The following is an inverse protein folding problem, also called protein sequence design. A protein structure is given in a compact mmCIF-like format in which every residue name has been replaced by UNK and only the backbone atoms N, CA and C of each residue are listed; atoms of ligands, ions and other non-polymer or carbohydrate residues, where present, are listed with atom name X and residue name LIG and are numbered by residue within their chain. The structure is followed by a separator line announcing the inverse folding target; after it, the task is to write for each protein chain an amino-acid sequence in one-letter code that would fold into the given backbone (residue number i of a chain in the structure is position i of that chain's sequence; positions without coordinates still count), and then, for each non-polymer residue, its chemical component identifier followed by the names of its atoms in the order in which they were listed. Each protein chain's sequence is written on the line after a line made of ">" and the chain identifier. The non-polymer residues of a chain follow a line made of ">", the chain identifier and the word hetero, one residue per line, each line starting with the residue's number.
data_IF_443056046567
#
_entry.id   IF_443056046567
#
_cell.length_a   1.000
_cell.length_b   1.000
_cell.length_c   1.000
_cell.angle_alpha   90.00
_cell.angle_beta   90.00
_cell.angle_gamma   90.00
#
_symmetry.space_group_name_H-M   'P 1'
#
loop_
_entity.id
_entity.type
_entity.pdbx_description
1 polymer ?
#
# COMPACT_ATOMS: atom_id res chain seq x y z
N UNK A 1 20.25 -26.15 4.36
CA UNK A 1 20.92 -24.22 3.80
C UNK A 1 20.46 -23.55 4.23
N UNK A 2 21.13 -22.24 4.75
CA UNK A 2 20.67 -21.21 4.68
C UNK A 2 20.01 -20.20 3.89
N UNK A 3 18.95 -20.01 3.89
CA UNK A 3 18.52 -19.23 2.64
C UNK A 3 19.22 -17.90 2.21
N UNK A 4 19.57 -17.86 0.96
CA UNK A 4 20.40 -16.71 0.46
C UNK A 4 19.10 -15.65 0.83
N UNK A 5 19.72 -14.14 1.12
CA UNK A 5 19.06 -13.13 1.54
C UNK A 5 18.26 -12.31 -0.10
N UNK A 6 17.45 -12.33 0.03
CA UNK A 6 15.98 -11.40 -1.08
C UNK A 6 16.94 -10.28 -0.83
N UNK A 7 17.50 -9.51 -2.16
CA UNK A 7 17.70 -8.04 -2.02
C UNK A 7 16.83 -7.51 -3.12
N UNK A 8 16.03 -6.74 -2.67
CA UNK A 8 15.07 -5.46 -3.88
C UNK A 8 16.00 -4.99 -4.38
N UNK A 9 16.02 -5.00 -6.06
CA UNK A 9 16.39 -4.18 -6.68
C UNK A 9 15.56 -3.08 -7.49
N UNK A 10 14.87 -2.51 -6.59
CA UNK A 10 14.07 -1.38 -6.72
C UNK A 10 14.74 -0.19 -7.04
N UNK A 11 15.69 0.14 -6.39
CA UNK A 11 16.40 1.65 -6.35
C UNK A 11 17.63 1.45 -6.66
N UNK A 12 17.85 0.33 -7.29
CA UNK A 12 19.07 -0.19 -7.89
C UNK A 12 19.61 1.28 -9.04
N UNK A 13 20.62 1.61 -9.18
CA UNK A 13 20.49 3.13 -10.49
C UNK A 13 21.72 2.13 -11.08
N UNK A 14 21.61 2.59 -12.14
CA UNK A 14 22.28 1.99 -13.58
C UNK A 14 23.59 3.15 -13.57
N UNK A 15 25.01 2.38 -12.76
CA UNK A 15 26.17 3.38 -13.35
C UNK A 15 25.98 4.33 -11.61
N UNK A 16 25.72 3.87 -10.34
CA UNK A 16 25.66 4.59 -8.96
C UNK A 16 27.14 4.76 -8.93
N UNK A 17 27.49 5.88 -8.90
CA UNK A 17 28.59 6.36 -8.10
C UNK A 17 28.34 7.02 -6.49
N UNK A 18 29.48 6.94 -5.75
CA UNK A 18 29.43 7.33 -4.29
C UNK A 18 28.95 8.99 -4.17
N UNK A 19 28.90 9.54 -5.12
CA UNK A 19 28.33 10.79 -5.12
C UNK A 19 27.12 11.35 -4.91
N UNK A 20 25.98 10.17 -5.77
CA UNK A 20 25.18 10.77 -5.94
C UNK A 20 24.05 9.80 -4.90
N UNK A 21 22.75 10.77 -4.39
CA UNK A 21 21.77 9.60 -4.25
C UNK A 21 20.76 9.15 -5.17
N UNK A 22 19.85 8.37 -4.72
CA UNK A 22 18.62 7.74 -5.82
C UNK A 22 17.22 8.81 -5.12
N UNK A 23 16.31 9.21 -6.10
CA UNK A 23 15.37 9.69 -5.84
C UNK A 23 14.15 8.44 -5.20
N UNK A 24 13.40 9.15 -4.29
CA UNK A 24 12.47 8.12 -3.39
C UNK A 24 11.18 8.63 -3.87
N UNK A 25 10.55 7.92 -4.73
CA UNK A 25 9.14 8.09 -5.09
C UNK A 25 8.20 8.20 -4.33
N UNK A 26 7.83 10.09 -3.51
CA UNK A 26 6.75 9.69 -2.99
C UNK A 26 5.38 9.53 -3.42
N UNK A 27 5.32 10.02 -4.56
CA UNK A 27 3.84 9.63 -5.48
C UNK A 27 4.10 9.23 -6.86
N UNK A 28 3.67 8.08 -7.44
CA UNK A 28 3.68 7.74 -9.09
C UNK A 28 2.36 7.62 -10.19
N UNK A 29 2.21 7.69 -11.05
CA UNK A 29 1.29 7.35 -11.91
C UNK A 29 0.29 6.16 -11.64
N UNK A 30 1.03 4.69 -11.19
CA UNK A 30 0.72 3.86 -10.52
C UNK A 30 -0.30 4.04 -9.41
N UNK A 31 -0.02 4.96 -8.53
CA UNK A 31 -0.83 5.40 -7.28
C UNK A 31 -2.18 5.83 -7.93
N UNK A 32 -1.61 7.01 -8.42
CA UNK A 32 -3.08 7.36 -8.87
C UNK A 32 -4.69 6.61 -9.61
N UNK A 33 -3.30 5.61 -10.41
CA UNK A 33 -4.61 4.70 -11.11
C UNK A 33 -5.04 3.64 -9.88
N UNK A 34 -4.42 2.85 -8.78
CA UNK A 34 -4.91 2.12 -8.08
C UNK A 34 -5.99 2.92 -7.12
N UNK A 35 -5.80 4.10 -6.87
CA UNK A 35 -6.31 5.48 -5.79
C UNK A 35 -7.83 5.29 -7.07
N UNK A 36 -7.52 5.72 -7.50
CA UNK A 36 -9.03 5.98 -8.95
C UNK A 36 -9.93 4.63 -8.99
N UNK A 37 -8.96 3.56 -9.02
CA UNK A 37 -10.21 2.46 -8.98
C UNK A 37 -10.53 1.76 -8.11
N UNK A 38 -9.96 1.81 -7.16
CA UNK A 38 -10.28 1.79 -5.49
C UNK A 38 -11.50 2.96 -5.09
N UNK A 39 -11.12 4.16 -5.47
CA UNK A 39 -12.63 4.90 -5.35
C UNK A 39 -13.56 4.88 -6.16
N UNK A 40 -13.43 4.98 -6.96
CA UNK A 40 -14.39 4.92 -8.18
C UNK A 40 -15.09 3.68 -7.56
N UNK A 41 -14.62 2.44 -7.33
CA UNK A 41 -15.20 1.34 -7.10
C UNK A 41 -16.21 1.34 -5.61
N UNK A 42 -15.78 2.10 -5.01
CA UNK A 42 -16.73 2.76 -3.67
C UNK A 42 -17.76 3.33 -3.97
N UNK A 43 -17.54 4.53 -4.70
CA UNK A 43 -18.37 5.77 -4.68
C UNK A 43 -19.51 4.97 -5.91
N UNK A 44 -19.33 3.98 -6.49
CA UNK A 44 -20.31 3.29 -7.36
C UNK A 44 -20.90 1.67 -6.51
N UNK A 45 -20.64 1.88 -5.50
CA UNK A 45 -20.97 0.44 -4.48
C UNK A 45 -20.53 -0.63 -5.23
N UNK A 46 -19.69 -0.64 -6.17
CA UNK A 46 -19.03 -1.86 -7.08
C UNK A 46 -18.48 -1.47 -7.89
N UNK A 47 -17.26 -2.21 -8.70
CA UNK A 47 -15.99 -1.86 -9.73
C UNK A 47 -16.75 -1.55 -10.70
N UNK A 48 -16.37 -0.56 -11.64
CA UNK A 48 -17.12 -0.16 -12.79
C UNK A 48 -15.78 -0.88 -13.94
N UNK A 49 -16.48 -0.68 -15.72
CA UNK A 49 -15.46 -1.39 -16.15
C UNK A 49 -14.17 -0.54 -16.38
N UNK A 50 -14.29 0.66 -15.92
CA UNK A 50 -13.03 1.96 -15.91
C UNK A 50 -11.87 1.64 -14.08
N UNK A 51 -12.55 1.46 -13.21
CA UNK A 51 -12.14 0.78 -12.72
C UNK A 51 -11.05 -0.50 -12.90
N UNK A 52 -11.72 -1.30 -13.54
CA UNK A 52 -11.09 -2.41 -14.03
C UNK A 52 -9.67 -2.38 -14.69
N UNK A 53 -10.32 -1.55 -16.20
CA UNK A 53 -9.47 -0.78 -16.78
C UNK A 53 -7.50 -0.59 -15.62
N UNK A 54 -8.07 0.65 -15.04
CA UNK A 54 -7.00 1.18 -14.13
C UNK A 54 -6.51 0.57 -13.23
N UNK A 55 -6.62 -1.02 -12.83
CA UNK A 55 -6.00 -1.55 -12.34
C UNK A 55 -5.36 -3.05 -12.63
N UNK A 56 -6.26 -3.00 -14.50
CA UNK A 56 -5.52 -4.02 -14.98
C UNK A 56 -4.14 -3.19 -15.93
N UNK A 57 -4.14 -1.71 -15.79
CA UNK A 57 -2.64 -0.93 -16.75
C UNK A 57 -1.57 -1.44 -15.67
N UNK A 58 -1.69 -1.22 -14.53
CA UNK A 58 -0.76 -1.46 -13.43
C UNK A 58 -0.02 -2.88 -13.83
N UNK A 59 -1.18 -3.95 -13.40
CA UNK A 59 -0.62 -5.28 -13.71
C UNK A 59 -0.43 -5.60 -15.24
N UNK A 60 -0.94 -5.59 -16.24
CA UNK A 60 -0.24 -5.07 -17.86
C UNK A 60 0.76 -4.95 -17.55
N UNK A 61 1.61 -4.12 -17.36
CA UNK A 61 2.57 -3.29 -17.14
C UNK A 61 3.84 -4.11 -16.65
N UNK A 62 3.29 -4.77 -15.26
CA UNK A 62 4.26 -5.36 -14.87
C UNK A 62 4.23 -6.88 -14.73
N UNK A 63 3.58 -7.38 -15.81
CA UNK A 63 3.36 -8.45 -16.69
C UNK A 63 4.75 -8.22 -17.96
N UNK A 64 4.80 -6.92 -18.19
CA UNK A 64 5.81 -6.60 -19.34
C UNK A 64 4.90 -6.29 -20.39
N UNK A 65 3.55 -6.07 -20.37
CA UNK A 65 2.80 -5.90 -21.43
C UNK A 65 2.49 -4.40 -21.68
N UNK A 66 1.92 -4.46 -22.78
CA UNK A 66 1.21 -2.75 -23.60
C UNK A 66 0.02 -2.86 -22.10
N UNK A 67 0.31 -1.51 -21.33
CA UNK A 67 -0.42 -0.91 -20.64
C UNK A 67 -1.67 -0.75 -21.24
N UNK A 68 -2.18 -0.69 -22.55
CA UNK A 68 -3.38 0.27 -22.97
C UNK A 68 -4.00 -0.69 -23.41
N UNK A 69 -3.46 -2.15 -23.79
CA UNK A 69 -3.81 -3.41 -24.61
C UNK A 69 -4.35 -4.35 -23.84
N UNK A 70 -6.19 -4.61 -23.79
CA UNK A 70 -6.74 -5.49 -23.03
C UNK A 70 -5.64 -7.24 -23.17
N UNK A 71 -5.28 -8.07 -22.10
CA UNK A 71 -4.65 -8.92 -22.08
C UNK A 71 -5.92 -10.35 -20.96
N UNK A 72 -5.17 -11.63 -21.53
CA UNK A 72 -6.06 -12.66 -20.54
C UNK A 72 -5.11 -12.32 -19.20
N UNK A 73 -4.53 -11.95 -18.68
CA UNK A 73 -4.12 -11.60 -17.35
C UNK A 73 -4.96 -10.74 -16.65
N UNK A 74 -6.03 -9.59 -17.67
CA UNK A 74 -6.41 -9.04 -17.06
C UNK A 74 -7.40 -9.55 -16.14
N UNK A 75 -7.59 -9.23 -14.98
CA UNK A 75 -8.90 -9.17 -13.75
C UNK A 75 -10.04 -8.56 -14.27
N UNK A 76 -11.51 -9.53 -14.11
CA UNK A 76 -12.39 -9.17 -14.23
C UNK A 76 -13.36 -8.60 -13.34
N UNK A 77 -14.93 -9.03 -13.60
CA UNK A 77 -15.98 -9.14 -12.62
C UNK A 77 -16.02 -10.54 -12.15
N UNK A 78 -15.75 -11.61 -12.56
CA UNK A 78 -15.30 -12.71 -12.41
C UNK A 78 -14.74 -12.90 -11.24
N UNK A 79 -13.41 -11.97 -10.89
CA UNK A 79 -12.58 -11.97 -10.23
C UNK A 79 -12.89 -10.80 -8.92
N UNK A 80 -13.71 -10.21 -9.11
CA UNK A 80 -14.79 -8.93 -8.11
C UNK A 80 -15.51 -8.68 -8.44
N UNK A 81 -16.83 -8.87 -7.93
CA UNK A 81 -18.17 -8.45 -8.09
C UNK A 81 -18.84 -7.07 -6.69
N UNK A 82 -18.06 -7.81 -5.54
CA UNK A 82 -18.32 -6.18 -4.98
C UNK A 82 -17.44 -5.14 -4.87
N UNK A 83 -17.47 -3.86 -4.30
CA UNK A 83 -16.78 -3.34 -4.29
C UNK A 83 -15.74 -3.61 -2.86
N UNK A 84 -16.22 -4.31 -2.00
CA UNK A 84 -15.41 -5.21 -0.37
C UNK A 84 -14.49 -6.06 -1.28
N UNK A 85 -15.02 -6.84 -2.19
CA UNK A 85 -13.82 -7.81 -2.80
C UNK A 85 -12.87 -7.17 -3.74
N UNK A 86 -13.26 -6.33 -4.44
CA UNK A 86 -12.46 -4.90 -5.41
C UNK A 86 -11.62 -4.36 -4.84
N UNK A 87 -11.58 -3.72 -3.66
CA UNK A 87 -10.93 -3.41 -2.97
C UNK A 87 -9.65 -4.37 -2.20
N UNK A 88 -10.12 -5.69 -2.23
CA UNK A 88 -9.19 -6.44 -1.90
C UNK A 88 -8.14 -7.05 -2.98
N UNK A 89 -8.37 -6.83 -4.03
CA UNK A 89 -7.76 -7.26 -5.54
C UNK A 89 -7.09 -5.87 -5.48
N UNK A 90 -7.70 -4.37 -5.46
CA UNK A 90 -6.80 -3.06 -5.27
C UNK A 90 -5.65 -3.38 -4.61
N UNK A 91 -5.27 -3.57 -3.01
CA UNK A 91 -4.69 -3.60 -1.68
C UNK A 91 -3.94 -4.90 -1.88
N UNK A 92 -3.99 -6.13 -2.98
CA UNK A 92 -3.29 -6.67 -3.37
C UNK A 92 -2.25 -6.08 -4.61
N UNK A 93 -2.76 -5.57 -5.70
CA UNK A 93 -2.09 -5.00 -6.75
C UNK A 93 -1.02 -3.96 -6.21
N UNK A 94 -1.71 -2.93 -5.72
CA UNK A 94 -0.61 -2.27 -4.62
C UNK A 94 0.42 -2.80 -3.63
N UNK A 95 0.11 -3.24 -3.04
CA UNK A 95 1.39 -4.81 -2.29
C UNK A 95 2.32 -4.99 -3.06
N UNK A 96 2.17 -5.61 -4.38
CA UNK A 96 2.86 -5.97 -5.00
C UNK A 96 3.79 -4.77 -6.08
N UNK A 97 2.81 -3.84 -6.37
CA UNK A 97 3.65 -2.33 -7.03
C UNK A 97 4.57 -1.80 -5.94
N UNK A 98 3.80 -1.22 -5.30
CA UNK A 98 4.56 -0.66 -4.22
C UNK A 98 5.40 -1.10 -2.80
N UNK A 99 5.93 -2.72 -2.76
CA UNK A 99 6.85 -3.32 -2.27
C UNK A 99 8.28 -2.33 -2.03
N UNK A 100 8.30 -2.05 -0.70
CA UNK A 100 9.49 -1.43 -0.11
C UNK A 100 9.13 0.26 -0.66
N UNK A 101 8.06 1.02 -0.44
CA UNK A 101 7.59 2.19 -0.78
C UNK A 101 6.95 2.97 0.03
N UNK A 102 6.88 2.64 1.53
CA UNK A 102 6.35 2.95 2.62
C UNK A 102 4.33 2.95 2.11
N UNK A 103 3.87 2.09 1.67
CA UNK A 103 2.87 2.76 0.90
C UNK A 103 2.16 1.30 2.06
N UNK A 104 2.68 -0.04 2.14
CA UNK A 104 1.43 -0.87 2.90
C UNK A 104 0.92 -0.83 4.34
N UNK A 105 1.57 0.07 4.87
CA UNK A 105 1.15 -0.05 6.27
C UNK A 105 0.13 0.83 6.49
N UNK A 106 0.21 2.18 5.84
CA UNK A 106 -0.91 3.43 6.07
C UNK A 106 -2.57 2.70 5.06
N UNK A 107 -1.99 2.09 4.12
CA UNK A 107 -3.29 1.34 3.14
C UNK A 107 -4.16 -0.04 3.96
N UNK A 108 -2.98 -0.17 5.14
CA UNK A 108 -3.39 -1.49 6.15
C UNK A 108 -4.58 -0.42 6.97
N UNK A 109 -4.04 0.36 7.37
CA UNK A 109 -4.50 0.74 8.71
C UNK A 109 -6.12 1.86 7.76
N UNK A 110 -5.85 2.79 7.09
CA UNK A 110 -7.40 3.13 6.64
C UNK A 110 -7.88 1.87 6.01
N UNK A 111 -7.98 0.70 5.60
CA UNK A 111 -8.83 0.04 5.35
C UNK A 111 -9.18 -1.04 6.30
N UNK A 112 -8.65 -0.54 7.66
CA UNK A 112 -8.96 -1.47 9.07
C UNK A 112 -8.34 -2.82 9.01
N UNK A 113 -7.57 -3.13 7.60
CA UNK A 113 -7.34 -4.69 7.95
C UNK A 113 -5.92 -5.08 8.55
N UNK A 114 -5.24 -3.77 9.05
CA UNK A 114 -4.19 -4.04 9.62
C UNK A 114 -3.44 -5.52 11.25
N UNK A 115 -4.72 -6.04 11.71
CA UNK A 115 -4.58 -6.35 12.25
C UNK A 115 -4.40 -7.98 11.88
N UNK A 116 -5.58 -7.91 10.85
CA UNK A 116 -5.81 -9.24 10.28
C UNK A 116 -4.54 -9.41 9.41
N UNK A 117 -4.25 -8.73 8.34
CA UNK A 117 -2.86 -9.09 7.54
C UNK A 117 -1.56 -9.28 8.37
N UNK A 118 -1.58 -8.69 9.55
CA UNK A 118 -0.52 -8.86 10.38
C UNK A 118 0.06 -10.32 10.84
N UNK A 119 -1.25 -10.90 11.66
CA UNK A 119 -2.22 -11.92 12.33
C UNK A 119 -1.58 -13.18 11.80
N UNK A 120 -2.25 -13.22 10.13
CA UNK A 120 -2.09 -14.35 9.48
C UNK A 120 -0.65 -14.03 8.80
N UNK A 121 0.39 -13.31 8.64
CA UNK A 121 1.34 -13.14 7.85
C UNK A 121 2.57 -13.83 9.18
N UNK A 122 2.38 -13.40 10.16
CA UNK A 122 3.51 -13.01 11.25
C UNK A 122 2.85 -13.48 12.38
N UNK A 123 1.63 -14.19 12.71
CA UNK A 123 1.24 -15.15 13.87
C UNK A 123 0.95 -13.92 15.09
N UNK A 124 1.15 -12.48 14.94
CA UNK A 124 1.26 -11.08 16.20
C UNK A 124 0.21 -10.60 15.77
N UNK A 125 -0.15 -10.85 17.10
CA UNK A 125 -1.87 -9.96 17.27
C UNK A 125 -1.19 -8.73 17.51
N UNK A 126 -1.71 -7.49 16.69
CA UNK A 126 -1.13 -6.31 16.97
C UNK A 126 -2.35 -5.11 17.97
N UNK A 127 -2.03 -5.17 19.10
CA UNK A 127 -3.17 -4.41 20.19
C UNK A 127 -3.87 -2.57 19.28
N UNK A 128 -5.08 -2.10 19.95
CA UNK A 128 -5.26 -1.08 19.79
C UNK A 128 -4.10 0.17 19.64
N UNK A 129 -3.27 0.69 20.83
CA UNK A 129 -2.31 1.50 20.66
C UNK A 129 -1.22 1.60 19.44
N UNK A 130 -1.22 0.19 19.28
CA UNK A 130 0.27 0.27 17.82
C UNK A 130 -0.86 1.34 16.72
N UNK A 131 -1.80 1.39 16.45
CA UNK A 131 -2.11 1.50 15.03
C UNK A 131 -1.71 3.16 14.98
N UNK A 132 -1.34 3.62 16.10
CA UNK A 132 -1.35 5.39 16.22
C UNK A 132 0.31 5.06 16.43
N UNK A 133 1.18 6.18 15.82
CA UNK A 133 2.40 6.52 16.90
C UNK A 133 2.31 6.92 18.21
N UNK A 134 3.40 7.27 19.22
CA UNK A 134 3.23 7.95 20.55
C UNK A 134 3.86 9.36 19.91
N UNK A 135 2.85 10.08 20.70
CA UNK A 135 3.50 11.42 20.89
C UNK A 135 4.58 11.28 21.57
N UNK A 136 6.06 11.90 20.75
CA UNK A 136 7.46 12.10 21.13
C UNK A 136 7.21 12.73 22.86
N UNK A 137 7.78 11.79 23.53
CA UNK A 137 7.92 12.27 25.22
C UNK A 137 8.72 14.27 25.33
N UNK A 138 9.64 14.37 24.60
CA UNK A 138 10.42 15.41 24.75
C UNK A 138 8.97 16.59 23.88
N UNK A 139 8.44 16.17 23.15
CA UNK A 139 6.94 17.45 22.67
C UNK A 139 6.57 16.91 23.86
N UNK A 140 6.08 16.43 24.39
CA UNK A 140 5.06 16.50 25.90
C UNK A 140 5.87 17.62 26.65
N UNK A 141 7.20 17.17 27.51
CA UNK A 141 7.99 17.97 27.99
C UNK A 141 8.02 19.41 27.44
N UNK A 142 8.02 19.61 26.42
CA UNK A 142 8.66 20.88 25.96
C UNK A 142 7.19 22.46 25.74
N UNK A 143 6.07 21.36 25.64
CA UNK A 143 4.87 22.20 25.73
C UNK A 143 3.78 22.30 26.50
N UNK A 144 3.98 23.55 27.30
CA UNK A 144 2.79 23.17 28.72
C UNK A 144 1.34 22.86 27.93
N UNK A 145 0.97 23.22 27.32
CA UNK A 145 -0.50 22.98 26.29
C UNK A 145 -0.48 21.43 26.03
N UNK A 146 0.44 20.68 25.64
CA UNK A 146 0.56 19.08 25.53
C UNK A 146 0.45 18.09 26.70
N UNK A 147 -0.24 17.31 27.16
CA UNK A 147 0.11 16.94 28.10
C UNK A 147 -0.12 15.22 28.39
N UNK A 148 0.43 14.62 29.01
CA UNK A 148 0.20 13.19 29.10
C UNK A 148 -1.28 12.86 29.01
N UNK A 149 -2.49 13.62 29.14
CA UNK A 149 -3.63 13.11 28.73
C UNK A 149 -4.25 13.84 27.41
N UNK A 150 -2.90 14.24 26.55
CA UNK A 150 -3.36 14.47 25.21
C UNK A 150 -2.84 13.57 24.63
N UNK A 151 -1.98 12.55 24.69
CA UNK A 151 -0.97 11.33 24.28
C UNK A 151 -2.37 10.22 23.64
N UNK A 152 -1.60 10.02 22.68
CA UNK A 152 -2.38 8.91 21.69
C UNK A 152 -2.58 7.25 22.61
N UNK A 153 -4.31 6.89 22.72
CA UNK A 153 -4.58 6.21 23.67
C UNK A 153 -3.59 5.00 23.71
N UNK A 154 -3.48 4.85 24.91
CA UNK A 154 -2.45 3.11 25.49
C UNK A 154 -1.40 3.31 25.45
N UNK A 155 -0.69 4.87 25.63
CA UNK A 155 0.57 5.21 26.01
C UNK A 155 0.79 6.23 26.89
#
# INVERSE_FOLDING_TARGET
>A
MAAQPIRFGKFKDAGFAPSHGNDYPVLRYPDALLIYAEAASQANNGPTALAFDRLNQVRRRAYGLDPDQSSLIDLTTANASSAADFRQLVLRERAYEFMIEGKRWFDLIRTGTVKQVVLEAKGIAIPDYFLLFPIPAQEIDNNPELTSEDQNPGY
#
